data_IF_382265911042
#
_entry.id   IF_382265911042
#
_cell.length_a   1.000
_cell.length_b   1.000
_cell.length_c   1.000
_cell.angle_alpha   90.00
_cell.angle_beta   90.00
_cell.angle_gamma   90.00
#
_symmetry.space_group_name_H-M   'P 1'
#
loop_
_entity.id
_entity.type
_entity.pdbx_description
1 polymer ?
#
# COMPACT_ATOMS: atom_id res chain seq x y z
N UNK A 1 1.99 -5.41 -11.90
CA UNK A 1 0.91 -5.39 -10.79
C UNK A 1 0.64 -3.80 -9.83
N UNK A 2 1.55 -3.71 -8.81
CA UNK A 2 1.81 -2.95 -7.92
C UNK A 2 1.15 -1.67 -8.20
N UNK A 3 2.08 -1.13 -9.17
CA UNK A 3 2.07 0.23 -9.28
C UNK A 3 0.18 0.47 -10.43
N UNK A 4 0.00 -0.59 -11.13
CA UNK A 4 -1.67 -0.04 -11.64
C UNK A 4 -2.67 -0.06 -10.64
N UNK A 5 -2.57 -1.25 -9.66
CA UNK A 5 -3.76 -1.22 -8.38
C UNK A 5 -3.23 -0.14 -7.43
N UNK A 6 -1.88 1.03 -7.30
CA UNK A 6 -2.24 1.90 -6.64
C UNK A 6 -2.83 3.22 -7.71
N UNK A 7 -1.98 3.33 -9.05
CA UNK A 7 -2.55 4.32 -9.62
C UNK A 7 -4.14 4.46 -10.03
N UNK A 8 -4.55 2.82 -10.20
CA UNK A 8 -5.66 2.78 -9.88
C UNK A 8 -6.80 3.57 -8.54
N UNK A 9 -6.29 2.82 -7.01
CA UNK A 9 -6.53 3.55 -6.05
C UNK A 9 -6.31 5.62 -5.86
N UNK A 10 -5.51 5.77 -6.51
CA UNK A 10 -5.34 7.38 -7.06
C UNK A 10 -6.28 7.83 -7.63
N UNK A 11 -6.68 7.34 -8.96
CA UNK A 11 -7.86 7.42 -10.01
C UNK A 11 -9.31 7.50 -9.14
N UNK A 12 -9.64 6.59 -8.02
CA UNK A 12 -10.62 5.98 -7.60
C UNK A 12 -11.10 7.56 -6.50
N UNK A 13 -9.94 8.60 -6.48
CA UNK A 13 -10.12 9.68 -5.36
C UNK A 13 -9.80 10.88 -6.23
N UNK A 14 -10.16 10.56 -7.63
CA UNK A 14 -10.02 11.89 -8.56
C UNK A 14 -10.69 13.17 -7.80
N UNK A 15 -11.33 13.06 -6.97
CA UNK A 15 -12.63 14.25 -6.92
C UNK A 15 -11.25 14.98 -5.74
N UNK A 16 -10.74 14.69 -4.85
CA UNK A 16 -9.71 14.95 -3.61
C UNK A 16 -8.41 15.55 -4.69
N UNK A 17 -7.68 14.42 -5.99
CA UNK A 17 -6.87 14.67 -6.45
C UNK A 17 -6.75 15.93 -7.41
N UNK A 18 -8.59 16.51 -7.55
CA UNK A 18 -8.48 17.61 -8.30
C UNK A 18 -8.45 18.97 -7.34
N UNK A 19 -8.67 18.47 -6.25
CA UNK A 19 -8.77 19.47 -5.21
C UNK A 19 -7.02 20.13 -4.84
N UNK A 20 -6.49 18.99 -4.57
CA UNK A 20 -5.02 19.04 -4.64
C UNK A 20 -4.05 19.53 -5.36
N UNK A 21 -4.60 19.49 -6.82
CA UNK A 21 -4.06 20.45 -7.66
C UNK A 21 -4.40 22.08 -7.54
N UNK A 22 -5.82 21.94 -7.39
CA UNK A 22 -6.20 23.55 -6.72
C UNK A 22 -5.38 23.77 -5.64
N UNK A 23 -4.54 23.73 -5.24
CA UNK A 23 -3.76 24.20 -4.41
C UNK A 23 -4.43 23.67 -2.64
N UNK A 24 -5.45 22.60 -2.84
CA UNK A 24 -5.50 22.44 -1.07
C UNK A 24 -5.08 21.56 -0.63
N UNK A 25 -4.13 21.84 -0.08
CA UNK A 25 -3.12 20.53 0.42
C UNK A 25 -2.76 20.21 1.94
N UNK A 26 -2.78 18.94 2.50
CA UNK A 26 -3.24 19.14 4.00
C UNK A 26 -2.76 17.71 4.07
N UNK A 27 -1.37 17.94 4.76
CA UNK A 27 -1.11 16.50 5.33
C UNK A 27 -1.79 15.89 6.78
N UNK A 28 -2.00 14.20 6.47
CA UNK A 28 -2.57 13.80 8.20
C UNK A 28 -1.57 12.83 8.20
N UNK A 29 -1.73 12.03 9.19
CA UNK A 29 -0.91 11.44 10.06
C UNK A 29 -0.97 9.83 9.07
N UNK A 30 -1.98 9.75 8.42
CA UNK A 30 -2.56 8.45 7.51
C UNK A 30 -1.76 8.66 6.29
N UNK A 31 -0.89 9.69 5.93
CA UNK A 31 0.53 9.45 5.03
C UNK A 31 1.59 8.49 5.68
N UNK A 32 1.95 8.72 6.72
CA UNK A 32 2.88 7.26 7.18
C UNK A 32 2.49 5.86 6.91
N UNK A 33 1.53 5.55 7.29
CA UNK A 33 0.55 4.34 6.67
C UNK A 33 0.65 3.91 5.51
N UNK A 34 0.53 4.69 4.62
CA UNK A 34 0.01 4.99 2.61
C UNK A 34 1.36 4.58 2.63
N UNK A 35 2.70 5.14 2.75
CA UNK A 35 3.65 5.02 2.19
C UNK A 35 4.20 3.49 2.87
N UNK A 36 4.29 3.12 3.55
CA UNK A 36 4.68 1.67 4.59
C UNK A 36 4.01 1.01 3.73
N UNK A 37 2.46 1.26 2.93
CA UNK A 37 1.58 0.22 2.54
C UNK A 37 2.20 -0.43 0.88
N UNK A 38 2.31 1.13 0.70
CA UNK A 38 2.80 1.24 -1.06
C UNK A 38 3.84 0.70 -1.08
N UNK A 39 5.51 0.76 -0.30
CA UNK A 39 6.44 0.01 -0.27
C UNK A 39 6.37 -1.28 -0.28
N UNK A 40 5.46 -1.67 0.74
CA UNK A 40 5.18 -3.17 0.95
C UNK A 40 4.27 -3.87 -0.12
N UNK A 41 3.92 -3.13 -1.11
CA UNK A 41 3.46 -3.64 -2.31
C UNK A 41 4.16 -3.83 -3.13
N UNK A 42 5.21 -2.58 -3.26
CA UNK A 42 6.22 -2.45 -4.56
C UNK A 42 7.21 -3.50 -4.42
N UNK A 43 7.65 -4.09 -3.21
CA UNK A 43 8.08 -5.31 -2.97
C UNK A 43 7.73 -6.79 -3.87
N UNK A 44 8.29 -7.78 -4.45
CA UNK A 44 8.02 -8.60 -5.47
C UNK A 44 7.29 -9.62 -3.84
N UNK A 45 6.62 -10.01 -4.46
CA UNK A 45 5.61 -11.31 -3.94
C UNK A 45 6.61 -12.48 -3.53
N UNK A 46 7.86 -12.85 -4.11
CA UNK A 46 8.81 -14.17 -3.95
C UNK A 46 9.93 -13.63 -2.92
N UNK A 47 10.28 -12.42 -2.28
CA UNK A 47 11.21 -11.75 -1.63
C UNK A 47 9.92 -11.89 -0.21
N UNK A 48 8.88 -11.17 0.00
CA UNK A 48 8.25 -11.95 0.83
C UNK A 48 7.92 -12.98 1.60
N UNK A 49 7.82 -14.04 0.35
CA UNK A 49 8.17 -15.66 0.29
C UNK A 49 9.49 -15.96 1.22
N UNK A 50 10.46 -15.38 0.71
CA UNK A 50 11.63 -15.88 1.39
C UNK A 50 12.13 -15.12 2.78
N UNK A 51 11.29 -14.00 3.12
CA UNK A 51 11.17 -13.75 4.78
C UNK A 51 10.15 -13.77 5.22
N UNK A 52 8.94 -14.43 5.36
CA UNK A 52 8.06 -15.43 5.69
C UNK A 52 8.77 -16.86 5.99
N UNK A 53 10.10 -17.73 5.43
CA UNK A 53 10.39 -19.01 5.69
C UNK A 53 9.97 -19.88 4.33
N UNK A 54 9.33 -19.38 3.24
CA UNK A 54 8.96 -20.29 2.38
C UNK A 54 10.19 -21.10 1.92
N UNK A 55 11.51 -21.10 2.33
CA UNK A 55 12.79 -21.05 1.73
C UNK A 55 13.93 -22.56 2.67
N UNK A 56 13.02 -22.71 3.34
CA UNK A 56 13.48 -23.77 3.94
C UNK A 56 14.19 -23.19 5.78
N UNK A 57 14.50 -24.19 7.02
CA UNK A 57 14.54 -24.32 8.16
C UNK A 57 15.98 -23.26 8.72
N UNK A 58 15.85 -21.71 8.59
CA UNK A 58 16.42 -20.36 9.37
C UNK A 58 16.48 -19.58 8.63
N UNK A 59 16.03 -18.90 7.72
CA UNK A 59 16.23 -17.62 6.97
C UNK A 59 14.98 -16.67 6.51
N UNK A 60 13.64 -17.38 7.70
CA UNK A 60 12.66 -16.35 7.70
C UNK A 60 12.13 -15.89 8.80
N UNK A 61 11.19 -14.71 8.99
CA UNK A 61 10.82 -14.16 10.50
C UNK A 61 9.68 -15.08 10.61
N UNK A 62 9.64 -15.94 10.79
CA UNK A 62 8.60 -16.84 11.28
C UNK A 62 7.51 -15.86 12.09
N UNK A 63 7.72 -15.13 13.33
CA UNK A 63 6.80 -14.49 13.81
C UNK A 63 5.75 -13.46 12.99
N UNK A 64 6.40 -13.15 11.75
CA UNK A 64 5.55 -11.97 11.28
C UNK A 64 4.95 -12.53 9.72
N UNK A 65 5.65 -13.93 9.50
CA UNK A 65 4.39 -14.90 8.43
C UNK A 65 3.05 -14.50 8.25
N UNK A 66 2.35 -14.59 9.40
CA UNK A 66 0.66 -14.33 9.11
C UNK A 66 0.16 -12.85 8.88
N UNK A 67 1.12 -11.67 8.80
CA UNK A 67 1.37 -10.73 8.10
C UNK A 67 2.09 -10.58 6.53
N UNK A 68 2.79 -11.60 6.69
CA UNK A 68 3.51 -11.72 5.31
C UNK A 68 3.09 -12.94 4.36
N UNK A 69 2.43 -13.49 4.44
CA UNK A 69 1.38 -14.71 3.86
C UNK A 69 0.43 -13.62 2.93
N UNK A 70 -0.37 -12.67 3.37
CA UNK A 70 -1.41 -12.23 2.49
C UNK A 70 -0.31 -10.67 1.28
N UNK A 71 0.72 -10.63 1.61
CA UNK A 71 1.58 -10.08 0.25
C UNK A 71 2.18 -10.82 -0.51
N UNK A 72 1.96 -12.59 -0.06
CA UNK A 72 2.59 -13.18 -1.49
C UNK A 72 1.06 -13.39 -2.16
N UNK A 73 -0.15 -13.09 -1.83
CA UNK A 73 -1.29 -13.64 -2.59
C UNK A 73 -1.30 -12.01 -3.80
N UNK A 74 -1.57 -12.56 -4.88
CA UNK A 74 -2.05 -11.50 -6.20
C UNK A 74 -2.57 -10.53 -5.97
N UNK A 75 -4.11 -11.45 -5.68
CA UNK A 75 -5.26 -10.96 -5.40
C UNK A 75 -5.27 -9.57 -4.49
N UNK A 76 -4.84 -10.39 -3.20
CA UNK A 76 -4.56 -9.16 -2.22
C UNK A 76 -3.47 -7.62 -1.87
N UNK A 77 -2.35 -8.14 -2.71
CA UNK A 77 -1.73 -6.74 -3.22
C UNK A 77 -2.09 -6.36 -4.08
N UNK A 78 -2.87 -6.38 -4.90
CA UNK A 78 -3.90 -5.80 -5.87
C UNK A 78 -4.86 -4.71 -4.55
N UNK A 79 -5.85 -5.41 -4.07
CA UNK A 79 -6.26 -4.40 -2.91
C UNK A 79 -5.57 -3.99 -1.95
N UNK A 80 -4.45 -4.24 -1.48
CA UNK A 80 -3.65 -3.40 -0.46
C UNK A 80 -2.70 -2.13 -1.43
N UNK A 81 -2.58 -2.48 -2.73
CA UNK A 81 -2.30 -1.40 -4.03
C UNK A 81 -3.35 -0.06 -4.04
N UNK A 82 -4.07 -0.36 -4.21
CA UNK A 82 -5.82 0.52 -4.11
C UNK A 82 -5.83 1.23 -2.88
N UNK A 83 -5.48 0.43 -1.57
CA UNK A 83 -6.42 1.07 -0.59
C UNK A 83 -4.56 2.21 0.11
N UNK A 84 -3.64 1.71 -0.45
CA UNK A 84 -2.20 3.20 -0.89
C UNK A 84 -2.91 3.58 -1.58
N UNK A 85 -3.41 3.72 -2.61
CA UNK A 85 -3.37 4.87 -3.62
C UNK A 85 -4.28 6.00 -3.17
N UNK A 86 -5.41 4.81 -2.46
CA UNK A 86 -6.93 5.66 -1.71
C UNK A 86 -6.22 6.43 -0.43
N UNK A 87 -5.47 5.70 0.59
CA UNK A 87 -4.87 6.26 2.07
C UNK A 87 -4.22 8.12 1.48
N UNK A 88 -3.31 7.74 0.20
CA UNK A 88 -1.95 8.36 0.20
C UNK A 88 -3.10 9.75 -0.85
N UNK A 89 -3.98 9.89 -1.44
CA UNK A 89 -4.65 10.69 -1.67
C UNK A 89 -5.47 11.82 -0.45
N UNK A 90 -6.31 11.03 0.37
CA UNK A 90 -7.31 11.17 1.35
C UNK A 90 -6.06 11.78 2.37
N UNK A 91 -4.89 11.35 2.76
CA UNK A 91 -4.00 11.79 3.74
C UNK A 91 -3.36 13.42 2.99
N UNK A 92 -3.53 13.60 2.19
CA UNK A 92 -2.82 14.85 1.30
C UNK A 92 -3.93 16.03 0.75
N UNK A 93 -5.53 15.34 1.12
CA UNK A 93 -6.44 16.18 0.80
C UNK A 93 -7.28 16.50 1.92
N UNK A 94 -7.24 16.17 3.37
CA UNK A 94 -7.73 16.07 4.53
C UNK A 94 -8.41 17.13 4.67
N UNK A 95 -10.06 16.52 4.38
CA UNK A 95 -11.03 17.03 5.62
C UNK A 95 -11.83 16.70 6.22
N UNK A 96 -11.50 17.22 7.43
CA UNK A 96 -12.69 16.58 8.68
C UNK A 96 -13.84 16.16 8.06
N UNK A 97 -14.81 14.93 8.06
CA UNK A 97 -15.40 14.43 7.40
C UNK A 97 -16.37 15.28 9.32
#
# INVERSE_FOLDING_TARGET
MACWSFLFGLLIEWQNIKRIFLGHFKTNWFFIPSILLLIAVIIPSTTWGFWGGAGGEGYGIKPLSWILEPLQITETRIALGVLAGILLVRSLSSHKQ
#
